data_IF_129437180966
#
_entry.id   IF_129437180966
#
_cell.length_a   1.000
_cell.length_b   1.000
_cell.length_c   1.000
_cell.angle_alpha   90.00
_cell.angle_beta   90.00
_cell.angle_gamma   90.00
#
_symmetry.space_group_name_H-M   'P 1'
#
loop_
_entity.id
_entity.type
_entity.pdbx_description
1 polymer ?
#
# COMPACT_ATOMS: atom_id res chain seq x y z
N UNK A 1 -12.24 -3.36 17.76
CA UNK A 1 -11.34 -4.39 16.58
C UNK A 1 -10.71 -5.82 17.69
N UNK A 2 -11.39 -7.00 16.88
CA UNK A 2 -10.38 -8.16 17.65
C UNK A 2 -8.74 -8.06 17.03
N UNK A 3 -8.37 -8.90 17.85
CA UNK A 3 -7.30 -8.68 18.03
C UNK A 3 -6.13 -9.24 16.68
N UNK A 4 -6.97 -10.66 16.32
CA UNK A 4 -6.08 -10.62 14.81
C UNK A 4 -6.42 -10.20 14.09
N UNK A 5 -7.62 -8.82 13.70
CA UNK A 5 -7.58 -7.95 12.83
C UNK A 5 -6.92 -6.84 12.67
N UNK A 6 -6.77 -6.72 13.94
CA UNK A 6 -5.62 -5.44 13.98
C UNK A 6 -4.02 -5.99 13.32
N UNK A 7 -3.74 -7.55 14.32
CA UNK A 7 -2.31 -7.96 14.26
C UNK A 7 -2.08 -8.04 12.24
N UNK A 8 -2.97 -8.79 11.60
CA UNK A 8 -2.99 -8.53 10.33
C UNK A 8 -3.13 -7.66 9.81
N UNK A 9 -3.90 -6.60 9.76
CA UNK A 9 -3.60 -4.82 9.29
C UNK A 9 -2.08 -4.74 9.61
N UNK A 10 -1.66 -4.34 10.51
CA UNK A 10 -0.31 -4.40 11.01
C UNK A 10 1.26 -5.11 10.12
N UNK A 11 0.85 -6.29 10.36
CA UNK A 11 1.62 -7.38 9.15
C UNK A 11 1.58 -7.28 7.24
N UNK A 12 -0.01 -6.94 7.21
CA UNK A 12 -0.04 -7.14 6.17
C UNK A 12 0.70 -5.30 5.52
N UNK A 13 0.52 -4.35 6.07
CA UNK A 13 1.40 -3.14 5.71
C UNK A 13 2.84 -3.30 6.01
N UNK A 14 3.53 -3.88 7.08
CA UNK A 14 4.62 -4.46 6.94
C UNK A 14 5.03 -5.05 5.80
N UNK A 15 4.55 -6.23 5.50
CA UNK A 15 4.80 -7.33 4.45
C UNK A 15 4.63 -6.35 2.55
N UNK A 16 3.68 -5.22 2.62
CA UNK A 16 3.54 -4.75 1.69
C UNK A 16 4.73 -3.63 1.43
N UNK A 17 5.01 -3.01 2.39
CA UNK A 17 5.83 -2.05 2.18
C UNK A 17 7.18 -2.46 2.04
N UNK A 18 7.22 -3.53 2.05
CA UNK A 18 9.00 -4.18 1.80
C UNK A 18 8.52 -4.98 0.25
N UNK A 19 8.50 -6.23 0.41
CA UNK A 19 8.30 -7.08 -0.62
C UNK A 19 7.36 -8.08 -1.16
N UNK A 20 6.13 -7.70 -0.66
CA UNK A 20 4.92 -7.96 -0.82
C UNK A 20 4.15 -7.45 -2.11
N UNK A 21 3.82 -8.08 -2.85
CA UNK A 21 2.35 -7.42 -4.00
C UNK A 21 1.04 -7.21 -3.87
N UNK A 22 0.87 -7.90 -2.92
CA UNK A 22 -0.62 -7.70 -2.72
C UNK A 22 -0.82 -6.72 -1.71
N UNK A 23 -2.03 -5.62 -1.99
CA UNK A 23 -2.03 -4.22 -1.63
C UNK A 23 -3.38 -4.82 -0.24
N UNK A 24 -2.70 -4.04 0.92
CA UNK A 24 -3.27 -3.95 1.91
C UNK A 24 -4.91 -3.83 1.87
N UNK A 25 -5.51 -3.15 0.93
CA UNK A 25 -6.48 -2.49 0.45
C UNK A 25 -7.61 -3.46 0.62
N UNK A 26 -7.08 -4.52 0.10
CA UNK A 26 -7.86 -5.92 -0.01
C UNK A 26 -8.36 -6.16 1.33
N UNK A 27 -8.11 -6.49 2.23
CA UNK A 27 -7.84 -6.72 3.87
C UNK A 27 -8.93 -5.52 4.47
N UNK A 28 -8.90 -4.16 4.01
CA UNK A 28 -9.19 -3.08 4.58
C UNK A 28 -10.56 -3.03 4.10
N UNK A 29 -10.54 -3.54 2.29
CA UNK A 29 -11.97 -2.89 1.91
C UNK A 29 -13.04 -4.31 2.83
N UNK A 30 -12.43 -5.41 2.76
CA UNK A 30 -13.08 -6.89 3.30
C UNK A 30 -13.27 -6.12 4.70
N UNK A 31 -12.57 -5.91 5.19
CA UNK A 31 -13.16 -5.23 7.01
C UNK A 31 -13.99 -4.00 7.28
N UNK A 32 -13.92 -3.34 6.29
CA UNK A 32 -14.90 -1.82 6.39
C UNK A 32 -16.33 -2.37 5.95
N UNK A 33 -16.06 -3.22 4.83
CA UNK A 33 -17.73 -4.05 4.07
C UNK A 33 -18.04 -5.00 5.05
N UNK A 34 -17.61 -5.41 5.50
CA UNK A 34 -18.18 -6.55 6.73
C UNK A 34 -18.78 -5.91 8.19
N UNK A 35 -17.73 -5.18 8.41
CA UNK A 35 -17.65 -4.66 10.35
C UNK A 35 -17.82 -2.89 9.91
N UNK A 36 -17.63 -2.48 8.94
CA UNK A 36 -18.13 -1.42 8.91
C UNK A 36 -17.48 -0.12 8.66
N UNK A 37 -17.09 0.88 8.53
CA UNK A 37 -16.26 1.91 8.25
C UNK A 37 -15.56 2.37 9.69
N UNK A 38 -16.08 2.29 10.52
CA UNK A 38 -15.34 2.23 12.23
C UNK A 38 -13.66 1.76 12.10
N UNK A 39 -14.80 0.32 11.85
CA UNK A 39 -13.28 -1.11 12.02
C UNK A 39 -11.99 -0.98 10.13
N UNK A 40 -12.60 -0.50 9.49
CA UNK A 40 -12.03 -0.07 8.59
C UNK A 40 -10.85 0.91 8.64
N UNK A 41 -11.53 2.04 8.81
CA UNK A 41 -10.45 3.14 9.45
C UNK A 41 -8.99 2.56 10.16
N UNK A 42 -10.08 1.66 11.28
CA UNK A 42 -8.44 1.61 12.31
C UNK A 42 -8.12 0.94 11.73
N UNK A 43 -8.02 -0.27 11.10
CA UNK A 43 -7.81 -0.84 10.25
C UNK A 43 -6.27 -0.15 8.96
N UNK A 44 -6.88 0.43 8.28
CA UNK A 44 -6.23 1.71 7.73
C UNK A 44 -5.07 2.39 8.22
N UNK A 45 -5.40 3.06 9.50
CA UNK A 45 -4.09 3.59 10.36
C UNK A 45 -3.75 2.49 10.88
N UNK A 46 -3.65 0.84 11.55
CA UNK A 46 -2.56 0.35 11.41
C UNK A 46 -1.72 -0.51 10.96
N UNK A 47 -2.75 -0.69 9.29
CA UNK A 47 -1.41 -1.03 7.81
C UNK A 47 -0.63 0.18 7.48
N UNK A 48 -0.90 1.23 7.48
CA UNK A 48 -0.18 2.58 7.23
C UNK A 48 1.08 2.54 8.61
N UNK A 49 0.76 2.13 9.48
CA UNK A 49 1.63 2.03 10.60
C UNK A 49 2.50 0.99 10.49
N UNK A 50 2.17 0.08 10.05
CA UNK A 50 3.09 -1.13 9.89
C UNK A 50 3.65 -0.89 8.41
N UNK A 51 2.97 -0.04 7.33
CA UNK A 51 3.73 0.37 6.12
C UNK A 51 4.92 1.11 6.61
N UNK A 52 4.78 2.01 7.78
CA UNK A 52 5.98 3.17 8.34
C UNK A 52 7.18 2.20 8.61
N UNK A 53 7.14 0.73 9.27
CA UNK A 53 7.85 0.60 9.74
C UNK A 53 8.42 -0.58 8.61
N UNK A 54 7.84 -1.18 7.50
CA UNK A 54 8.16 -1.65 6.54
C UNK A 54 8.99 -1.00 5.40
N UNK A 55 8.36 -0.05 5.12
CA UNK A 55 9.01 1.23 4.58
C UNK A 55 10.84 1.67 5.22
N UNK A 56 10.86 2.28 6.65
CA UNK A 56 12.24 2.24 7.16
C UNK A 56 12.78 0.71 7.42
N UNK A 57 12.64 -0.23 7.37
CA UNK A 57 13.30 -1.26 6.45
C UNK A 57 13.98 -1.61 5.80
N UNK A 58 12.86 -1.24 4.66
CA UNK A 58 13.85 -0.87 2.98
C UNK A 58 14.90 0.22 3.21
N UNK A 59 14.22 1.49 3.74
CA UNK A 59 15.35 2.72 3.86
C UNK A 59 16.63 2.47 4.58
N UNK A 60 16.31 1.71 5.55
CA UNK A 60 17.81 1.30 6.02
C UNK A 60 18.53 0.22 5.71
N UNK A 61 17.89 -0.79 4.71
CA UNK A 61 18.70 -1.71 3.88
C UNK A 61 19.26 -0.85 2.33
N UNK A 62 18.62 -0.16 2.15
CA UNK A 62 19.10 1.02 0.84
C UNK A 62 20.39 1.71 1.41
N UNK A 63 19.94 2.64 2.59
CA UNK A 63 21.06 3.40 3.17
C UNK A 63 22.56 2.09 3.38
N UNK A 64 22.06 1.32 3.71
CA UNK A 64 23.16 0.39 3.89
C UNK A 64 24.03 -0.46 2.44
N UNK A 65 23.19 -0.95 1.78
CA UNK A 65 23.45 -1.38 0.25
C UNK A 65 22.22 -1.42 -0.62
N UNK A 66 22.23 0.13 -1.51
CA UNK A 66 21.54 0.16 -2.10
C UNK A 66 21.47 -0.76 -3.51
N UNK A 67 22.90 -1.35 -3.66
CA UNK A 67 22.66 -1.98 -4.76
C UNK A 67 21.70 -3.58 -4.54
N UNK A 68 22.09 -4.37 -3.46
CA UNK A 68 21.30 -5.49 -2.94
C UNK A 68 19.15 -4.78 -2.97
N UNK A 69 19.47 -3.28 -2.28
CA UNK A 69 17.76 -3.31 -2.15
C UNK A 69 17.16 -2.73 -3.40
N UNK A 70 17.87 -2.36 -4.24
CA UNK A 70 17.38 -1.58 -5.65
C UNK A 70 16.88 -3.15 -6.20
N UNK A 71 17.58 -4.43 -6.21
CA UNK A 71 17.75 -5.20 -7.32
C UNK A 71 16.34 -5.98 -6.50
N UNK A 72 16.28 -6.29 -4.86
CA UNK A 72 15.25 -6.86 -4.08
C UNK A 72 13.90 -6.17 -4.47
N UNK A 73 13.66 -4.64 -4.71
CA UNK A 73 13.05 -4.25 -4.97
C UNK A 73 11.96 -4.39 -6.44
N UNK A 74 13.51 -4.16 -7.61
CA UNK A 74 13.35 -4.40 -8.61
C UNK A 74 12.42 -5.93 -8.98
N UNK A 75 12.83 -6.69 -8.45
CA UNK A 75 12.38 -8.19 -8.58
C UNK A 75 11.19 -7.75 -8.05
N UNK A 76 10.24 -7.33 -7.18
CA UNK A 76 9.23 -7.75 -6.88
C UNK A 76 8.24 -7.41 -7.95
N UNK A 77 7.18 -8.15 -8.06
CA UNK A 77 6.46 -8.28 -8.95
C UNK A 77 5.92 -6.69 -9.43
N UNK A 78 5.52 -6.40 -11.04
CA UNK A 78 4.68 -4.54 -11.34
C UNK A 78 5.81 -3.57 -11.03
N UNK A 79 6.65 -3.72 -10.66
CA UNK A 79 7.95 -3.03 -10.82
C UNK A 79 8.53 -3.24 -11.63
N UNK A 80 9.12 -2.33 -12.25
CA UNK A 80 10.15 -1.89 -13.62
C UNK A 80 11.15 -0.77 -13.30
N UNK A 81 11.98 -1.11 -13.78
CA UNK A 81 13.38 -0.06 -14.01
C UNK A 81 13.03 1.10 -14.53
N UNK A 82 12.06 1.63 -15.74
CA UNK A 82 11.40 2.59 -15.66
C UNK A 82 10.83 3.30 -14.79
N UNK A 83 9.88 2.49 -14.08
CA UNK A 83 9.21 3.31 -12.89
C UNK A 83 10.14 3.82 -11.45
N UNK A 84 11.04 3.20 -11.17
CA UNK A 84 12.34 3.39 -10.33
C UNK A 84 13.05 4.92 -10.42
N UNK A 85 13.47 4.59 -12.11
CA UNK A 85 13.60 5.81 -12.72
C UNK A 85 13.20 6.87 -12.82
N UNK A 86 11.87 6.89 -13.33
CA UNK A 86 10.75 8.26 -13.06
C UNK A 86 10.96 8.73 -11.79
N UNK A 87 10.78 7.31 -10.35
CA UNK A 87 10.64 8.06 -9.25
C UNK A 87 11.89 9.05 -8.79
N UNK A 88 12.94 8.67 -9.26
CA UNK A 88 14.26 9.16 -8.91
C UNK A 88 14.38 10.81 -9.75
N UNK A 89 13.63 10.54 -10.35
CA UNK A 89 13.75 12.23 -11.67
C UNK A 89 12.69 12.94 -10.88
N UNK A 90 11.36 12.07 -10.07
CA UNK A 90 10.60 13.15 -9.73
C UNK A 90 11.04 13.54 -8.06
N UNK A 91 11.53 12.92 -7.48
CA UNK A 91 12.56 13.27 -6.46
C UNK A 91 13.55 14.44 -6.55
N UNK A 92 14.03 14.05 -7.54
CA UNK A 92 15.32 15.16 -8.25
C UNK A 92 14.51 16.59 -8.21
N UNK A 93 13.11 16.24 -8.72
CA UNK A 93 12.66 17.53 -9.16
C UNK A 93 11.91 17.97 -8.33
N UNK A 94 11.10 17.45 -7.49
CA UNK A 94 10.22 17.88 -6.55
C UNK A 94 10.50 17.43 -4.93
N UNK A 95 11.17 16.83 -4.82
CA UNK A 95 11.73 16.48 -3.05
C UNK A 95 11.27 15.16 -3.27
N UNK A 96 11.86 14.42 -2.26
CA UNK A 96 11.21 13.01 -1.65
C UNK A 96 10.27 12.94 -1.43
N UNK A 97 9.66 13.64 -0.64
CA UNK A 97 8.45 14.09 0.60
C UNK A 97 7.07 13.71 -0.71
N UNK A 98 7.14 15.01 -1.46
CA UNK A 98 6.07 15.58 -2.56
C UNK A 98 6.14 14.59 -3.67
N UNK A 99 7.66 13.34 -4.40
CA UNK A 99 7.11 12.51 -4.92
C UNK A 99 6.69 11.48 -4.25
N UNK A 100 6.88 11.31 -3.27
CA UNK A 100 6.04 10.24 -2.71
C UNK A 100 4.66 10.20 -2.94
N UNK A 101 4.35 11.35 -2.40
CA UNK A 101 2.72 11.69 -2.50
C UNK A 101 2.20 11.33 -3.37
N UNK A 102 2.71 11.85 -4.43
CA UNK A 102 2.38 12.05 -5.89
C UNK A 102 2.49 9.97 -6.20
N UNK A 103 3.34 9.77 -5.68
CA UNK A 103 3.15 8.28 -6.16
C UNK A 103 1.84 7.38 -6.32
N UNK A 104 0.84 7.43 -5.46
CA UNK A 104 -0.37 6.54 -5.71
C UNK A 104 -1.12 7.02 -6.85
N UNK A 105 -0.83 8.24 -7.74
CA UNK A 105 -1.48 8.78 -8.75
C UNK A 105 -0.93 8.35 -10.14
N UNK A 106 0.38 8.09 -10.10
CA UNK A 106 1.43 7.67 -10.69
C UNK A 106 1.55 6.20 -11.17
N UNK A 107 0.75 5.48 -10.19
CA UNK A 107 0.70 4.38 -9.51
C UNK A 107 2.22 3.39 -9.11
N UNK A 108 3.16 4.44 -8.59
CA UNK A 108 4.33 4.25 -7.89
C UNK A 108 4.07 3.58 -6.45
N UNK A 109 4.61 2.13 -6.51
CA UNK A 109 4.73 1.53 -4.72
C UNK A 109 5.33 2.15 -3.80
N UNK A 110 5.11 3.13 -2.55
CA UNK A 110 5.81 3.26 -1.45
C UNK A 110 7.41 2.57 -1.41
N UNK A 111 7.05 1.92 -2.11
CA UNK A 111 8.59 0.63 -1.17
C UNK A 111 9.49 1.07 -2.33
N UNK A 112 9.49 2.13 -3.81
CA UNK A 112 10.19 2.19 -4.68
C UNK A 112 11.01 3.60 -3.83
N UNK A 113 10.24 4.12 -3.25
CA UNK A 113 10.67 5.87 -2.62
C UNK A 113 11.33 5.93 -1.70
N UNK A 114 11.27 4.31 -0.84
CA UNK A 114 12.42 3.53 0.42
C UNK A 114 13.20 3.73 -0.03
N UNK A 115 13.29 2.75 -1.16
CA UNK A 115 14.90 2.29 -1.73
C UNK A 115 15.40 3.80 -2.21
N UNK A 116 15.02 4.70 -2.57
CA UNK A 116 15.65 6.00 -2.99
C UNK A 116 15.96 6.90 -2.23
N UNK A 117 14.64 7.09 -1.35
CA UNK A 117 15.15 8.41 -0.54
C UNK A 117 16.38 8.62 0.33
N UNK A 118 17.00 7.31 0.91
CA UNK A 118 18.01 7.60 1.75
C UNK A 118 19.29 8.08 0.83
N UNK A 119 19.54 8.13 -0.17
CA UNK A 119 20.46 8.24 -1.21
C UNK A 119 19.91 9.81 -1.81
N UNK A 120 18.52 10.55 -1.82
CA UNK A 120 18.13 11.69 -1.66
C UNK A 120 17.98 12.70 -0.51
N UNK A 121 19.00 12.07 0.16
CA UNK A 121 19.33 12.78 1.85
C UNK A 121 18.16 13.22 2.43
N UNK A 122 17.00 12.02 2.53
CA UNK A 122 16.17 12.41 3.48
C UNK A 122 16.57 11.28 5.06
N UNK A 123 15.83 11.97 5.97
CA UNK A 123 16.42 11.46 6.72
C UNK A 123 15.17 10.30 7.25
N UNK A 124 15.21 9.18 7.99
CA UNK A 124 14.70 8.18 7.85
C UNK A 124 13.04 8.98 9.63
N UNK A 125 13.69 10.23 10.27
CA UNK A 125 12.91 10.00 11.33
C UNK A 125 11.89 10.69 10.43
N UNK A 126 11.82 11.58 9.10
CA UNK A 126 10.77 11.78 8.84
C UNK A 126 10.27 11.25 7.39
N UNK A 127 11.15 10.20 6.78
CA UNK A 127 10.76 9.44 6.03
C UNK A 127 9.63 8.49 6.54
N UNK A 128 10.12 7.69 7.30
CA UNK A 128 9.18 6.23 8.12
C UNK A 128 7.78 7.11 8.79
N UNK A 129 7.20 8.09 9.43
CA UNK A 129 5.79 8.73 10.05
C UNK A 129 5.56 8.96 8.27
N UNK A 130 6.68 9.32 7.49
CA UNK A 130 5.42 9.97 5.80
C UNK A 130 5.01 8.95 5.32
N UNK A 131 5.34 7.59 5.53
CA UNK A 131 4.23 6.71 5.08
C UNK A 131 2.24 7.08 5.50
N UNK A 132 2.26 7.83 6.71
CA UNK A 132 1.16 7.89 7.41
C UNK A 132 0.63 9.13 6.02
N UNK A 133 0.76 10.00 5.66
CA UNK A 133 0.56 11.05 4.93
C UNK A 133 0.02 10.48 3.31
N UNK A 134 1.11 9.74 3.05
CA UNK A 134 1.53 9.02 1.55
C UNK A 134 0.36 8.02 1.68
N UNK A 135 0.03 7.09 2.42
CA UNK A 135 -0.78 5.98 2.55
C UNK A 135 -2.09 5.84 2.77
N UNK A 136 -2.19 6.48 4.56
CA UNK A 136 -3.59 6.61 4.85
C UNK A 136 -4.46 7.03 3.82
N UNK A 137 -4.45 8.30 3.47
CA UNK A 137 -5.94 8.64 2.61
C UNK A 137 -6.00 7.61 1.47
N UNK A 138 -5.35 7.19 0.95
CA UNK A 138 -6.00 5.55 -0.16
C UNK A 138 -6.42 4.82 0.65
N UNK A 139 -5.87 4.23 1.48
CA UNK A 139 -6.56 3.65 2.72
C UNK A 139 -7.71 3.56 3.25
N UNK A 140 -7.99 5.16 3.51
CA UNK A 140 -8.84 5.51 3.81
C UNK A 140 -10.29 5.47 3.08
N UNK A 141 -9.78 6.25 1.81
CA UNK A 141 -10.98 6.24 0.75
C UNK A 141 -11.37 4.72 0.48
N UNK A 142 -10.25 3.70 0.19
CA UNK A 142 -11.15 2.43 -0.50
C UNK A 142 -11.79 2.08 1.34
N UNK A 143 -11.71 2.48 2.20
CA UNK A 143 -12.74 1.64 3.61
C UNK A 143 -14.04 2.44 3.29
N UNK A 144 -13.80 3.79 3.11
CA UNK A 144 -14.93 4.60 2.96
C UNK A 144 -16.20 3.75 2.15
N UNK A 145 -15.20 4.01 1.11
CA UNK A 145 -16.11 3.21 -0.64
C UNK A 145 -16.94 1.73 -0.04
N UNK A 146 -15.67 0.80 0.46
CA UNK A 146 -16.10 -0.45 0.98
C UNK A 146 -17.65 -0.50 2.18
N UNK A 147 -17.52 0.32 3.06
CA UNK A 147 -18.09 0.83 4.08
C UNK A 147 -19.67 1.03 2.96
N UNK A 148 -19.50 1.82 2.29
CA UNK A 148 -21.02 2.38 1.67
C UNK A 148 -21.21 1.03 1.24
N UNK A 149 -20.67 0.75 0.15
CA UNK A 149 -21.17 -0.46 -0.20
C UNK A 149 -21.31 -1.63 0.81
N UNK A 150 -21.10 -1.70 1.74
CA UNK A 150 -21.56 -2.80 2.37
C UNK A 150 -22.86 -2.12 3.32
N UNK A 151 -23.34 -1.02 3.70
CA UNK A 151 -24.27 -0.02 4.41
C UNK A 151 -25.48 -0.55 2.84
N UNK A 152 -25.50 -0.14 1.97
CA UNK A 152 -26.10 -0.07 1.19
C UNK A 152 -26.64 -1.31 0.33
N UNK A 153 -26.00 -2.54 0.63
CA UNK A 153 -26.12 -3.88 0.24
C UNK A 153 -26.61 -4.33 1.38
N UNK A 154 -26.94 -4.09 2.66
CA UNK A 154 -27.04 -4.62 3.78
C UNK A 154 -28.23 -5.04 3.95
N UNK A 155 -28.86 -6.61 3.95
CA UNK A 155 -29.83 -7.02 3.99
C UNK A 155 -30.82 -7.11 2.40
N UNK A 156 -30.28 -6.22 1.74
CA UNK A 156 -30.65 -6.56 0.22
C UNK A 156 -30.24 -7.76 -0.87
N UNK A 157 -28.82 -8.04 -0.45
CA UNK A 157 -27.94 -9.28 -0.92
C UNK A 157 -27.75 -10.23 0.55
N UNK A 158 -27.70 -11.57 -0.38
CA UNK A 158 -27.09 -12.59 0.26
C UNK A 158 -25.42 -12.02 0.74
N UNK A 159 -25.11 -12.23 1.73
CA UNK A 159 -23.64 -12.25 2.34
C UNK A 159 -22.86 -13.12 1.70
N UNK A 160 -23.25 -14.34 0.66
CA UNK A 160 -22.28 -15.06 -0.05
C UNK A 160 -22.51 -14.42 -1.66
N UNK A 161 -23.54 -13.58 -2.20
CA UNK A 161 -23.78 -13.08 -3.16
C UNK A 161 -22.48 -11.69 -2.95
N UNK A 162 -22.71 -11.06 -1.78
CA UNK A 162 -21.61 -9.90 -1.58
C UNK A 162 -20.44 -10.17 -1.20
N UNK A 163 -20.05 -11.45 -0.71
CA UNK A 163 -18.47 -12.06 -0.65
C UNK A 163 -18.02 -12.80 -2.43
N UNK A 164 -19.44 -12.95 -2.98
CA UNK A 164 -18.69 -14.03 -4.39
C UNK A 164 -17.97 -12.10 -5.12
N UNK A 165 -18.98 -11.54 -5.11
CA UNK A 165 -18.79 -9.93 -6.04
C UNK A 165 -17.67 -9.33 -5.60
N UNK A 166 -16.99 -9.17 -3.71
CA UNK A 166 -16.30 -8.99 -3.84
C UNK A 166 -14.89 -9.71 -4.22
N UNK A 167 -14.70 -10.80 -3.88
CA UNK A 167 -13.56 -11.47 -4.54
C UNK A 167 -13.80 -11.35 -5.94
N UNK A 168 -14.32 -11.71 -6.74
CA UNK A 168 -14.42 -11.66 -8.20
C UNK A 168 -13.88 -10.21 -8.84
N UNK A 169 -14.53 -9.23 -7.91
CA UNK A 169 -13.73 -7.49 -8.03
C UNK A 169 -12.32 -7.88 -8.00
N UNK A 170 -11.49 -8.25 -6.91
CA UNK A 170 -10.49 -8.23 -6.74
C UNK A 170 -9.79 -9.06 -7.35
N UNK A 171 -10.13 -10.47 -8.12
CA UNK A 171 -9.25 -11.24 -8.94
C UNK A 171 -9.29 -10.39 -10.11
N UNK A 172 -10.20 -9.68 -10.46
CA UNK A 172 -10.52 -9.19 -11.92
C UNK A 172 -9.51 -7.93 -11.72
N UNK A 173 -9.56 -6.67 -10.74
CA UNK A 173 -8.50 -6.17 -10.55
C UNK A 173 -6.95 -6.63 -11.09
N UNK A 174 -6.34 -7.97 -10.20
CA UNK A 174 -5.04 -8.61 -10.08
C UNK A 174 -4.96 -9.27 -11.68
N UNK A 175 -5.71 -9.28 -12.07
CA UNK A 175 -5.95 -10.03 -13.79
C UNK A 175 -5.46 -8.95 -14.74
N UNK A 176 -6.44 -7.86 -14.26
CA UNK A 176 -6.04 -6.51 -15.45
C UNK A 176 -4.33 -5.94 -14.58
N UNK A 177 -4.42 -6.07 -13.64
CA UNK A 177 -3.16 -5.59 -13.16
C UNK A 177 -1.87 -6.24 -14.26
N UNK A 178 -1.92 -7.51 -14.09
CA UNK A 178 -0.58 -8.40 -14.64
C UNK A 178 -1.22 -8.70 -15.94
N UNK A 179 -2.14 -8.20 -16.48
CA UNK A 179 -2.20 -7.96 -18.02
C UNK A 179 -1.09 -6.83 -18.57
N UNK A 180 -1.55 -5.72 -17.96
CA UNK A 180 -0.83 -4.24 -18.13
C UNK A 180 0.13 -4.02 -17.58
N UNK A 181 0.92 -5.24 -16.54
CA UNK A 181 2.26 -4.52 -15.80
C UNK A 181 2.91 -6.49 -16.25
N UNK A 182 3.02 -6.76 -17.14
CA UNK A 182 3.92 -7.75 -17.31
C UNK A 182 5.13 -7.51 -16.38
N UNK A 183 5.88 -8.10 -15.69
CA UNK A 183 7.00 -8.20 -14.89
C UNK A 183 8.11 -8.43 -16.63
#
# INVERSE_FOLDING_TARGET
>A
MERRWSLAAVVWGVAEATLFFVVPDLLLSYLAMTKGLRVGAWASLLAALGAAIGGAVIFLWSASDQASAHRAVAAVPAISETMIADAQTDIDRNGWFVAAMKGPLTSTPYKVYAVLAPRSGAPLAAFAPAALPVRLPRFLLVAAVFALIGRLLRGRVDRRILLAGFTSGWLLFYLWFWLVHPG
#
